data_IF_475484721552
#
_entry.id   IF_475484721552
#
_cell.length_a   1.000
_cell.length_b   1.000
_cell.length_c   1.000
_cell.angle_alpha   90.00
_cell.angle_beta   90.00
_cell.angle_gamma   90.00
#
_symmetry.space_group_name_H-M   'P 1'
#
loop_
_entity.id
_entity.type
_entity.pdbx_description
1 polymer ?
#
# COMPACT_ATOMS: atom_id res chain seq x y z
N UNK A 1 4.20 10.80 -11.47
CA UNK A 1 4.80 10.98 -12.91
C UNK A 1 4.08 10.22 -13.85
N UNK A 2 3.31 10.88 -14.58
CA UNK A 2 3.32 10.09 -16.30
C UNK A 2 5.02 10.49 -17.08
N UNK A 3 5.27 9.29 -17.45
CA UNK A 3 6.51 9.24 -18.49
C UNK A 3 6.12 7.96 -19.38
N UNK A 4 7.62 8.34 -20.38
CA UNK A 4 7.32 7.36 -21.36
C UNK A 4 7.63 6.03 -20.97
N UNK A 5 7.84 5.52 -20.09
CA UNK A 5 7.90 4.61 -19.40
C UNK A 5 6.57 3.85 -18.51
N UNK A 6 5.64 4.86 -18.30
CA UNK A 6 4.60 4.67 -17.69
C UNK A 6 4.22 5.08 -16.41
N UNK A 7 3.31 4.87 -15.36
CA UNK A 7 2.56 5.77 -14.39
C UNK A 7 3.53 5.23 -13.32
N UNK A 8 4.75 6.12 -12.78
CA UNK A 8 5.43 6.45 -11.95
C UNK A 8 4.44 6.65 -10.74
N UNK A 9 4.16 6.03 -9.47
CA UNK A 9 4.03 6.78 -7.86
C UNK A 9 5.24 7.47 -7.50
N UNK A 10 4.74 8.59 -7.02
CA UNK A 10 5.86 9.27 -6.32
C UNK A 10 6.45 8.43 -5.55
N UNK A 11 7.43 8.22 -5.30
CA UNK A 11 8.44 6.54 -4.36
C UNK A 11 8.12 7.43 -2.39
N UNK A 12 7.40 8.81 -2.22
CA UNK A 12 7.37 9.09 -0.91
C UNK A 12 5.84 8.52 -0.70
N UNK A 13 5.19 8.26 -1.59
CA UNK A 13 3.94 7.58 -1.47
C UNK A 13 3.69 6.02 -1.41
N UNK A 14 4.82 5.52 -1.59
CA UNK A 14 4.96 4.04 -1.59
C UNK A 14 6.02 3.76 -0.40
N UNK A 15 7.23 5.05 0.04
CA UNK A 15 7.73 4.97 1.97
C UNK A 15 6.95 4.81 2.53
N UNK A 16 5.51 5.76 2.77
CA UNK A 16 4.57 5.93 3.74
C UNK A 16 3.80 4.88 3.36
N UNK A 17 3.48 4.13 2.92
CA UNK A 17 2.91 2.94 3.17
C UNK A 17 3.68 1.33 3.55
N UNK A 18 5.32 1.43 2.91
CA UNK A 18 5.84 0.72 3.47
C UNK A 18 6.27 0.90 5.02
N UNK A 19 6.33 1.99 5.53
CA UNK A 19 6.72 2.51 6.96
C UNK A 19 5.75 2.33 7.90
N UNK A 20 4.09 2.14 7.21
CA UNK A 20 2.89 2.13 8.05
C UNK A 20 2.83 1.19 9.53
N UNK A 21 2.74 1.73 10.58
CA UNK A 21 2.27 0.79 11.77
C UNK A 21 1.47 0.24 11.23
N UNK A 22 2.18 -1.82 12.31
CA UNK A 22 0.55 -2.21 12.24
C UNK A 22 -0.94 -1.44 12.69
N UNK A 23 -1.51 -2.09 11.98
CA UNK A 23 -3.12 -1.27 12.88
C UNK A 23 -3.46 -1.84 13.74
N UNK A 24 -4.01 -1.53 14.60
CA UNK A 24 -4.49 -1.76 15.70
C UNK A 24 -6.41 -2.10 15.78
N UNK A 25 -6.92 -1.88 15.22
CA UNK A 25 -7.96 -1.84 14.27
C UNK A 25 -8.98 -2.09 12.91
N UNK A 26 -9.80 -3.03 13.42
CA UNK A 26 -10.49 -2.93 11.85
C UNK A 26 -11.27 -1.95 11.01
N UNK A 27 -10.98 -0.64 12.01
CA UNK A 27 -10.82 0.77 11.06
C UNK A 27 -9.90 0.70 10.12
N UNK A 28 -8.81 0.87 11.23
CA UNK A 28 -7.54 1.10 10.28
C UNK A 28 -7.39 0.50 9.61
N UNK A 29 -7.51 -1.50 9.67
CA UNK A 29 -6.96 -2.22 8.62
C UNK A 29 -7.59 -1.91 6.72
N UNK A 30 -9.28 -1.33 7.17
CA UNK A 30 -10.31 -1.08 6.28
C UNK A 30 -9.06 0.28 5.15
N UNK A 31 -8.80 1.08 6.35
CA UNK A 31 -8.20 2.35 5.81
C UNK A 31 -7.05 2.32 4.89
N UNK A 32 -6.18 0.99 5.57
CA UNK A 32 -5.32 0.96 4.73
C UNK A 32 -4.77 -0.01 3.65
N UNK A 33 -6.03 -1.42 3.49
CA UNK A 33 -6.61 -1.69 2.53
C UNK A 33 -6.69 -1.34 1.29
N UNK A 34 -7.85 0.03 1.67
CA UNK A 34 -8.36 1.24 0.86
C UNK A 34 -7.21 1.99 0.18
N UNK A 35 -6.31 2.52 0.66
CA UNK A 35 -5.19 3.58 0.70
C UNK A 35 -4.11 2.29 -0.49
N UNK A 36 -3.82 1.11 0.04
CA UNK A 36 -2.74 0.48 -0.49
C UNK A 36 -3.33 -0.23 -1.55
N UNK A 37 -4.31 -0.62 -2.01
CA UNK A 37 -4.93 -0.92 -2.97
C UNK A 37 -4.96 -0.32 -3.92
N UNK A 38 -4.75 0.85 -4.44
CA UNK A 38 -4.40 1.55 -5.93
C UNK A 38 -2.95 1.53 -6.03
N UNK A 39 -2.38 1.32 -5.09
CA UNK A 39 -0.21 0.91 -5.10
C UNK A 39 0.23 -0.50 -5.16
N UNK A 40 -1.01 -1.57 -5.05
CA UNK A 40 -0.42 -2.31 -4.91
C UNK A 40 0.33 -3.24 -6.06
N UNK A 41 0.83 -2.89 -6.96
CA UNK A 41 1.35 -3.08 -8.03
C UNK A 41 2.69 -2.54 -8.47
N UNK A 42 3.12 -1.28 -7.15
CA UNK A 42 3.83 -1.15 -7.40
C UNK A 42 5.02 -1.58 -5.80
N UNK A 43 3.99 -2.01 -4.99
CA UNK A 43 4.51 -3.03 -3.84
C UNK A 43 4.58 -4.71 -4.07
N UNK A 44 6.31 -4.69 -3.64
CA UNK A 44 7.02 -6.16 -4.04
C UNK A 44 6.35 -6.63 -2.64
N UNK A 45 5.04 -7.85 -3.08
CA UNK A 45 5.20 -8.87 -2.07
C UNK A 45 3.86 -8.06 -1.14
N UNK A 46 2.88 -7.04 -1.76
CA UNK A 46 1.96 -6.52 -0.99
C UNK A 46 1.04 -7.91 -0.50
N UNK A 47 0.61 -8.95 -1.38
CA UNK A 47 -0.33 -9.82 -0.89
C UNK A 47 0.33 -10.60 0.74
N UNK A 48 1.57 -10.84 0.53
CA UNK A 48 2.11 -11.45 1.74
C UNK A 48 1.75 -10.67 3.02
N UNK A 49 2.32 -9.13 2.74
CA UNK A 49 1.80 -7.84 3.68
C UNK A 49 0.44 -7.81 3.89
N UNK A 50 -0.57 -8.23 3.10
CA UNK A 50 -1.67 -7.81 3.59
C UNK A 50 -2.38 -9.26 3.84
N UNK A 51 -2.08 -10.27 3.69
CA UNK A 51 -2.18 -11.53 4.00
C UNK A 51 -3.15 -11.26 5.77
N UNK A 52 -2.20 -11.31 6.54
CA UNK A 52 -2.32 -11.13 8.31
C UNK A 52 -3.08 -9.99 8.20
N UNK A 53 -3.63 -9.21 7.54
CA UNK A 53 -4.87 -8.15 7.40
C UNK A 53 -5.86 -8.31 7.33
N UNK A 54 -6.57 -9.48 6.71
CA UNK A 54 -7.53 -10.05 6.20
C UNK A 54 -7.84 -10.31 7.49
N UNK A 55 -9.21 -9.97 7.86
CA UNK A 55 -9.96 -10.18 8.66
C UNK A 55 -11.08 -10.92 8.60
#
# INVERSE_FOLDING_TARGET
>A
MINSEGIHVDPTKIESIKDWESPKSPMEIRQFLGLAGYYRRFIEGFSKIAKPMKI
#
